data_IF_136480496880
#
_entry.id   IF_136480496880
#
_cell.length_a   1.000
_cell.length_b   1.000
_cell.length_c   1.000
_cell.angle_alpha   90.00
_cell.angle_beta   90.00
_cell.angle_gamma   90.00
#
_symmetry.space_group_name_H-M   'P 1'
#
loop_
_entity.id
_entity.type
_entity.pdbx_description
1 polymer ?
#
# COMPACT_ATOMS: atom_id res chain seq x y z
N UNK A 1 14.81 -24.02 -2.01
CA UNK A 1 14.92 -22.64 -1.25
C UNK A 1 13.82 -22.39 -0.30
N UNK A 2 14.65 -21.71 1.19
CA UNK A 2 13.92 -21.33 1.89
C UNK A 2 13.73 -19.96 1.94
N UNK A 3 12.71 -19.26 1.73
CA UNK A 3 12.17 -18.03 1.58
C UNK A 3 11.21 -16.92 2.30
N UNK A 4 11.97 -15.92 2.41
CA UNK A 4 11.03 -15.14 3.33
C UNK A 4 10.13 -14.00 2.69
N UNK A 5 8.96 -13.97 3.00
CA UNK A 5 8.23 -13.02 2.52
C UNK A 5 7.74 -11.69 3.45
N UNK A 6 8.17 -10.73 3.37
CA UNK A 6 7.87 -9.42 4.53
C UNK A 6 6.12 -8.80 3.90
N UNK A 7 5.22 -9.24 4.86
CA UNK A 7 4.38 -8.67 5.28
C UNK A 7 3.13 -9.54 4.50
N UNK A 8 1.93 -9.79 5.21
CA UNK A 8 1.13 -11.26 5.32
C UNK A 8 -0.50 -10.44 4.51
N UNK A 9 -0.25 -9.26 3.50
CA UNK A 9 -1.27 -8.73 3.07
C UNK A 9 -1.52 -9.43 1.72
N UNK A 10 -2.60 -9.05 0.44
CA UNK A 10 -3.04 -9.57 -0.35
C UNK A 10 -1.42 -9.96 -1.37
N UNK A 11 -0.62 -9.37 -1.71
CA UNK A 11 0.85 -9.65 -2.24
C UNK A 11 1.61 -10.68 -1.83
N UNK A 12 1.46 -10.64 -0.18
CA UNK A 12 2.35 -11.83 0.22
C UNK A 12 1.51 -12.53 0.25
N UNK A 13 0.58 -12.93 0.44
CA UNK A 13 -0.32 -13.86 0.07
C UNK A 13 -0.30 -14.63 -1.04
N UNK A 14 -0.45 -13.72 -2.05
CA UNK A 14 -0.02 -14.30 -3.55
C UNK A 14 1.14 -14.75 -3.63
N UNK A 15 2.15 -14.07 -3.12
CA UNK A 15 3.43 -14.83 -3.44
C UNK A 15 3.73 -16.12 -2.30
N UNK A 16 3.24 -16.19 -1.34
CA UNK A 16 3.65 -17.19 -0.09
C UNK A 16 2.77 -18.35 -0.87
N UNK A 17 1.50 -18.38 -1.15
CA UNK A 17 0.74 -19.39 -2.17
C UNK A 17 1.74 -19.77 -3.48
N UNK A 18 2.33 -19.02 -4.29
CA UNK A 18 2.91 -19.36 -5.43
C UNK A 18 4.27 -19.97 -5.32
N UNK A 19 5.04 -19.73 -4.18
CA UNK A 19 6.49 -20.22 -3.73
C UNK A 19 5.70 -21.64 -2.90
N UNK A 20 4.91 -21.92 -2.06
CA UNK A 20 4.56 -23.11 -1.94
C UNK A 20 4.50 -24.25 -2.84
N UNK A 21 3.59 -23.77 -3.70
CA UNK A 21 2.93 -24.40 -5.06
C UNK A 21 4.30 -24.82 -5.77
N UNK A 22 5.81 -23.47 -5.87
CA UNK A 22 6.95 -24.35 -6.68
C UNK A 22 7.74 -24.96 -5.67
N UNK A 23 7.49 -26.06 -4.50
CA UNK A 23 8.07 -26.43 -3.34
C UNK A 23 9.07 -25.97 -2.89
N UNK A 24 8.82 -24.42 -2.43
CA UNK A 24 9.52 -23.70 -1.46
C UNK A 24 9.38 -23.32 -0.26
N UNK A 25 10.26 -23.55 0.81
CA UNK A 25 9.78 -23.22 2.16
C UNK A 25 9.55 -21.81 2.57
N UNK A 26 8.45 -21.75 2.91
CA UNK A 26 8.07 -20.15 3.12
C UNK A 26 7.78 -20.07 4.44
N UNK A 27 8.47 -18.99 4.89
CA UNK A 27 8.18 -18.06 5.87
C UNK A 27 7.58 -16.79 5.63
N UNK A 28 6.56 -16.21 6.18
CA UNK A 28 5.73 -14.83 5.97
C UNK A 28 5.91 -14.52 7.13
N UNK A 29 6.74 -13.06 7.21
CA UNK A 29 6.58 -12.19 8.23
C UNK A 29 6.04 -11.20 8.32
N UNK A 30 4.40 -10.49 9.66
CA UNK A 30 3.49 -9.62 9.55
C UNK A 30 3.37 -9.11 10.78
N UNK A 31 3.72 -8.28 10.65
CA UNK A 31 3.23 -6.98 11.90
C UNK A 31 2.14 -6.77 12.61
N UNK A 32 1.28 -7.19 11.60
CA UNK A 32 -0.09 -7.15 12.35
C UNK A 32 -0.57 -8.51 13.05
N UNK A 33 -1.63 -8.79 14.21
CA UNK A 33 -1.86 -9.83 14.96
C UNK A 33 -3.21 -10.84 13.77
N UNK A 34 -2.94 -10.30 12.33
CA UNK A 34 -3.44 -11.35 11.83
C UNK A 34 -3.03 -11.27 10.10
N UNK A 35 -3.50 -11.63 9.24
CA UNK A 35 -3.69 -11.53 7.99
C UNK A 35 -4.11 -10.19 7.25
N UNK A 36 -4.35 -9.33 6.05
CA UNK A 36 -4.86 -8.87 5.39
C UNK A 36 -4.42 -7.85 5.14
N UNK A 37 -3.41 -7.14 5.57
CA UNK A 37 -2.45 -5.84 5.27
C UNK A 37 -3.47 -4.95 5.13
N UNK A 38 -3.12 -4.02 4.38
CA UNK A 38 -4.41 -3.29 4.36
C UNK A 38 -5.94 -3.16 4.76
N UNK A 39 -6.37 -4.66 4.52
CA UNK A 39 -8.01 -4.95 4.36
C UNK A 39 -8.51 -5.20 5.85
N UNK A 40 -7.54 -5.30 6.79
CA UNK A 40 -7.57 -5.49 8.40
C UNK A 40 -7.23 -3.98 8.95
N UNK A 41 -8.98 -4.03 9.03
CA UNK A 41 -9.26 -2.39 9.73
C UNK A 41 -8.67 -2.23 10.95
N UNK A 42 -8.02 -0.99 11.32
CA UNK A 42 -7.58 -0.68 12.98
C UNK A 42 -8.10 1.13 12.95
N UNK A 43 -9.08 0.77 13.62
CA UNK A 43 -9.67 2.17 14.38
C UNK A 43 -8.64 2.98 14.92
N UNK A 44 -7.32 2.44 15.21
CA UNK A 44 -6.38 3.88 15.44
C UNK A 44 -5.83 4.79 14.91
N UNK A 45 -5.07 5.51 15.03
CA UNK A 45 -4.22 6.62 14.28
C UNK A 45 -3.30 6.64 14.64
N UNK A 46 -2.05 7.19 13.86
CA UNK A 46 -0.75 7.68 13.83
C UNK A 46 -0.74 8.98 15.26
N UNK A 47 -2.28 9.87 14.66
CA UNK A 47 -2.21 11.37 15.41
C UNK A 47 -2.92 10.63 16.94
N UNK A 48 -2.33 10.69 18.04
CA UNK A 48 -2.64 10.84 19.29
C UNK A 48 -2.16 12.64 19.23
N UNK A 49 -1.55 13.30 18.49
CA UNK A 49 -0.89 14.45 18.77
C UNK A 49 -0.32 15.14 17.07
N UNK A 50 -0.78 15.96 15.92
CA UNK A 50 -0.08 16.28 15.16
C UNK A 50 1.19 15.81 14.92
N UNK A 51 1.46 15.06 13.42
CA UNK A 51 1.89 14.25 12.77
C UNK A 51 2.57 15.81 12.03
N UNK A 52 4.26 16.01 12.68
CA UNK A 52 4.79 17.16 11.90
C UNK A 52 5.40 16.09 10.68
N UNK A 53 5.19 17.01 9.47
CA UNK A 53 5.73 16.81 8.40
C UNK A 53 7.01 15.71 8.12
N UNK A 54 7.12 14.56 8.22
CA UNK A 54 8.22 13.87 7.44
C UNK A 54 9.03 13.09 8.64
N UNK A 55 9.20 12.42 9.64
CA UNK A 55 9.91 11.43 10.14
C UNK A 55 9.74 10.35 10.76
N UNK A 56 8.49 10.36 11.45
CA UNK A 56 7.85 9.24 12.32
C UNK A 56 7.49 7.94 11.26
N UNK A 57 7.91 6.40 11.95
CA UNK A 57 7.07 5.34 10.93
C UNK A 57 5.95 5.39 11.26
N UNK A 58 5.38 5.00 10.26
CA UNK A 58 3.86 5.15 10.35
C UNK A 58 3.38 3.62 11.31
N UNK A 59 2.78 3.64 12.45
CA UNK A 59 2.94 2.94 13.62
C UNK A 59 1.19 1.84 12.88
N UNK A 60 0.60 2.17 12.02
CA UNK A 60 -0.27 2.01 11.68
C UNK A 60 -0.89 1.46 10.27
N UNK A 61 -0.39 0.44 9.66
CA UNK A 61 -0.56 0.43 8.61
C UNK A 61 -1.60 0.68 7.99
N UNK A 62 -3.19 -0.07 8.13
CA UNK A 62 -3.94 0.14 7.33
C UNK A 62 -4.73 1.75 7.38
N UNK A 63 -4.69 1.81 6.10
CA UNK A 63 -5.63 2.95 5.46
C UNK A 63 -6.70 3.23 5.18
N UNK A 64 -7.77 1.80 6.05
CA UNK A 64 -9.43 1.63 5.50
C UNK A 64 -9.73 2.47 6.47
N UNK A 65 -11.13 3.41 6.54
CA UNK A 65 -11.87 4.02 6.76
C UNK A 65 -13.51 2.65 7.21
N UNK A 66 -14.18 3.30 8.11
CA UNK A 66 -15.05 2.32 8.74
C UNK A 66 -16.02 2.08 7.76
N UNK A 67 -16.43 3.01 6.97
CA UNK A 67 -17.51 2.84 5.89
C UNK A 67 -17.39 2.51 4.63
N UNK A 68 -15.69 2.26 4.26
CA UNK A 68 -15.38 1.60 2.73
C UNK A 68 -15.80 0.97 2.24
N UNK A 69 -15.77 1.02 0.90
CA UNK A 69 -16.55 -0.27 0.11
C UNK A 69 -15.81 -0.23 -1.01
N UNK A 70 -15.94 -1.68 -2.06
CA UNK A 70 -14.86 -1.58 -2.78
C UNK A 70 -15.47 -0.68 -3.97
N UNK A 71 -14.60 -0.13 -4.75
CA UNK A 71 -14.44 0.98 -6.19
C UNK A 71 -14.58 -0.28 -6.89
N UNK A 72 -13.87 -1.21 -6.94
CA UNK A 72 -14.17 -2.60 -7.77
C UNK A 72 -15.25 -3.70 -7.71
N UNK A 73 -16.39 -3.87 -8.71
CA UNK A 73 -16.47 -5.27 -7.94
C UNK A 73 -15.85 -6.84 -8.17
N UNK A 74 -16.18 -6.77 -6.87
CA UNK A 74 -15.92 -8.23 -6.05
C UNK A 74 -15.93 -9.50 -6.93
N UNK A 75 -16.44 -9.62 -8.42
CA UNK A 75 -15.98 -10.32 -9.25
C UNK A 75 -14.11 -10.57 -10.01
N UNK A 76 -14.00 -9.04 -9.61
CA UNK A 76 -12.96 -8.58 -10.40
C UNK A 76 -11.54 -8.71 -9.29
N UNK A 77 -12.13 -8.99 -7.99
CA UNK A 77 -11.41 -8.97 -6.33
C UNK A 77 -10.90 -10.38 -6.56
N UNK A 78 -11.04 -11.80 -6.51
CA UNK A 78 -10.80 -12.56 -6.89
C UNK A 78 -9.58 -13.56 -7.31
N UNK A 79 -8.73 -14.24 -6.37
CA UNK A 79 -7.56 -15.13 -7.21
C UNK A 79 -8.15 -15.60 -8.45
N UNK A 80 -7.21 -16.19 -9.26
CA UNK A 80 -7.86 -17.14 -10.13
C UNK A 80 -8.34 -18.37 -10.04
N UNK A 81 -7.64 -19.09 -9.43
CA UNK A 81 -8.45 -20.44 -8.63
C UNK A 81 -9.07 -20.32 -6.90
N UNK A 82 -9.36 -18.86 -6.68
CA UNK A 82 -10.01 -18.77 -5.68
C UNK A 82 -10.87 -17.58 -5.35
N UNK A 83 -12.38 -17.72 -6.26
CA UNK A 83 -13.07 -16.62 -6.81
C UNK A 83 -13.62 -16.17 -5.40
N UNK A 84 -13.91 -14.58 -5.66
CA UNK A 84 -14.80 -13.98 -4.37
C UNK A 84 -16.07 -13.77 -4.79
N UNK A 85 -17.01 -14.90 -4.43
CA UNK A 85 -17.91 -15.19 -4.42
C UNK A 85 -19.18 -14.55 -3.54
N UNK A 86 -20.18 -13.99 -3.15
CA UNK A 86 -21.26 -13.80 -2.06
C UNK A 86 -21.24 -15.20 -1.61
N UNK A 87 -21.30 -15.28 0.01
CA UNK A 87 -21.66 -15.74 1.19
C UNK A 87 -23.04 -15.32 1.80
N UNK A 88 -23.77 -15.98 0.95
CA UNK A 88 -25.29 -16.12 1.27
C UNK A 88 -25.44 -17.04 2.82
N UNK A 89 -26.15 -16.88 3.40
CA UNK A 89 -26.97 -17.41 4.69
C UNK A 89 -25.61 -17.54 5.98
N UNK A 90 -24.79 -16.27 5.80
CA UNK A 90 -23.74 -16.44 6.62
C UNK A 90 -23.77 -15.34 7.57
N UNK A 91 -23.91 -15.48 9.08
CA UNK A 91 -24.05 -14.39 9.39
C UNK A 91 -23.12 -13.09 9.53
N UNK A 92 -22.66 -12.22 9.30
CA UNK A 92 -21.76 -11.25 9.50
C UNK A 92 -21.15 -11.03 8.07
N UNK A 93 -21.89 -11.86 6.76
CA UNK A 93 -20.77 -11.37 5.35
C UNK A 93 -22.03 -10.27 4.69
N UNK A 94 -20.82 -9.63 3.73
CA UNK A 94 -21.56 -8.69 3.10
C UNK A 94 -21.55 -9.41 1.43
N UNK A 95 -23.18 -9.79 1.20
CA UNK A 95 -23.69 -10.52 0.34
C UNK A 95 -23.20 -8.91 -1.12
N UNK A 96 -23.46 -8.04 -1.06
CA UNK A 96 -23.28 -7.39 -2.24
C UNK A 96 -21.63 -7.48 -3.01
N UNK A 97 -22.21 -6.82 -3.88
CA UNK A 97 -21.70 -6.69 -5.66
C UNK A 97 -20.40 -6.37 -4.97
N UNK A 98 -20.72 -4.70 -4.78
CA UNK A 98 -19.64 -3.71 -3.67
C UNK A 98 -19.29 -3.76 -2.36
N UNK A 99 -18.84 -5.14 -1.91
CA UNK A 99 -18.94 -5.15 -0.06
C UNK A 99 -18.18 -4.22 0.65
N UNK A 100 -18.31 -3.96 1.40
CA UNK A 100 -17.40 -3.72 2.87
C UNK A 100 -15.79 -4.49 2.39
N UNK A 101 -14.84 -3.26 3.21
CA UNK A 101 -13.58 -3.63 2.94
C UNK A 101 -12.96 -5.24 3.74
N UNK A 102 -14.23 -5.06 5.11
CA UNK A 102 -14.16 -6.11 6.06
C UNK A 102 -14.63 -7.70 5.27
N UNK A 103 -15.07 -7.71 4.31
CA UNK A 103 -15.37 -8.88 3.23
C UNK A 103 -14.47 -9.31 2.81
N UNK A 104 -13.75 -8.09 1.92
CA UNK A 104 -12.50 -8.56 1.67
C UNK A 104 -10.97 -9.23 2.74
N UNK A 105 -10.92 -8.50 3.58
CA UNK A 105 -10.15 -9.61 4.75
C UNK A 105 -10.59 -10.43 5.22
N UNK A 106 -12.27 -10.92 5.45
CA UNK A 106 -12.76 -12.19 5.66
C UNK A 106 -12.31 -13.34 4.28
N UNK A 107 -12.83 -13.01 2.98
CA UNK A 107 -11.67 -13.76 1.95
C UNK A 107 -10.36 -14.00 2.01
N UNK A 108 -9.31 -13.10 2.56
CA UNK A 108 -7.96 -13.02 2.42
C UNK A 108 -7.78 -13.94 3.40
N UNK A 109 -8.62 -14.36 4.74
CA UNK A 109 -8.19 -15.01 5.59
C UNK A 109 -8.98 -16.75 5.19
N UNK A 110 -9.80 -16.81 4.31
CA UNK A 110 -10.54 -17.78 4.00
C UNK A 110 -9.42 -18.23 2.77
N UNK A 111 -8.88 -17.60 2.19
CA UNK A 111 -7.60 -17.85 1.36
C UNK A 111 -6.52 -18.86 1.86
N UNK A 112 -5.78 -18.09 2.93
CA UNK A 112 -4.84 -18.12 3.60
C UNK A 112 -5.32 -19.46 4.30
N UNK A 113 -6.29 -19.59 5.16
CA UNK A 113 -6.66 -21.39 5.50
C UNK A 113 -6.50 -21.91 4.20
N UNK A 114 -7.48 -21.60 3.40
CA UNK A 114 -7.34 -22.74 1.63
C UNK A 114 -6.34 -23.45 1.44
N UNK A 115 -5.12 -22.42 1.19
CA UNK A 115 -3.88 -22.75 0.61
C UNK A 115 -3.41 -23.04 1.88
N UNK A 116 -3.60 -23.41 2.87
CA UNK A 116 -2.81 -23.61 4.55
C UNK A 116 -1.46 -22.94 4.32
N UNK A 117 -2.09 -22.02 4.25
CA UNK A 117 -0.47 -20.94 4.57
C UNK A 117 -0.07 -20.38 6.02
N UNK A 118 -1.68 -20.82 6.73
CA UNK A 118 -1.46 -20.19 8.13
C UNK A 118 -0.32 -20.63 9.27
N UNK A 119 0.07 -21.90 9.17
CA UNK A 119 1.67 -22.33 9.48
C UNK A 119 3.15 -21.57 9.18
N UNK A 120 2.81 -20.89 8.12
CA UNK A 120 4.25 -19.84 7.31
C UNK A 120 4.13 -18.77 7.97
N UNK A 121 2.80 -18.02 8.65
CA UNK A 121 2.95 -16.56 8.77
C UNK A 121 3.23 -16.63 10.15
N UNK A 122 4.11 -15.69 10.71
CA UNK A 122 4.59 -15.14 12.08
C UNK A 122 3.98 -13.81 12.07
N UNK A 123 2.38 -13.73 12.95
CA UNK A 123 2.12 -12.85 13.00
C UNK A 123 2.35 -12.11 14.46
N UNK A 124 2.13 -10.80 14.34
CA UNK A 124 3.23 -10.09 15.30
C UNK A 124 4.76 -9.99 15.22
N UNK A 125 5.07 -9.76 13.81
CA UNK A 125 6.74 -10.18 13.67
C UNK A 125 6.78 -8.99 12.42
N UNK A 126 7.40 -7.72 13.22
CA UNK A 126 8.24 -6.97 12.48
C UNK A 126 9.53 -7.11 11.61
N UNK A 127 9.75 -6.79 10.67
CA UNK A 127 10.88 -6.81 9.98
C UNK A 127 11.53 -5.63 10.23
N UNK A 128 12.51 -5.45 11.32
CA UNK A 128 13.59 -4.23 11.17
C UNK A 128 14.51 -4.16 10.26
N UNK A 129 15.17 -5.29 9.75
CA UNK A 129 16.34 -5.23 9.12
C UNK A 129 16.18 -6.33 7.50
N UNK A 130 16.82 -6.10 6.53
CA UNK A 130 16.82 -7.24 5.84
C UNK A 130 18.66 -6.75 4.75
N UNK A 131 19.44 -7.25 5.04
CA UNK A 131 20.30 -7.18 4.12
C UNK A 131 21.45 -8.50 3.73
N UNK A 132 22.17 -8.09 2.78
CA UNK A 132 22.83 -9.52 2.11
C UNK A 132 23.73 -9.94 2.88
N UNK A 133 23.97 -11.48 3.56
CA UNK A 133 25.16 -11.85 4.30
C UNK A 133 26.52 -11.69 3.61
N UNK A 134 27.31 -10.70 4.44
CA UNK A 134 28.73 -10.34 3.63
C UNK A 134 29.47 -11.21 3.41
N UNK A 135 29.65 -12.60 3.91
CA UNK A 135 30.67 -13.67 3.94
C UNK A 135 30.53 -14.86 3.27
N UNK A 136 28.55 -14.80 2.38
CA UNK A 136 28.30 -15.90 1.79
C UNK A 136 29.00 -16.04 0.67
N UNK A 137 29.40 -17.58 0.24
CA UNK A 137 29.07 -17.90 -1.32
C UNK A 137 28.07 -17.98 -2.03
N UNK A 138 27.22 -17.49 -1.54
CA UNK A 138 25.58 -17.39 -2.34
C UNK A 138 24.91 -16.04 -1.90
N UNK A 139 24.25 -15.83 -2.44
CA UNK A 139 22.99 -14.55 -2.43
C UNK A 139 22.29 -14.66 -1.25
N UNK A 140 22.39 -15.02 -0.30
CA UNK A 140 21.74 -14.62 1.25
C UNK A 140 21.20 -13.83 1.87
N UNK A 141 20.33 -13.87 2.68
CA UNK A 141 19.94 -12.41 3.61
C UNK A 141 19.65 -12.82 4.45
N UNK A 142 20.28 -11.71 5.47
CA UNK A 142 19.70 -12.12 6.83
C UNK A 142 18.78 -11.10 7.08
N UNK A 143 17.86 -11.22 7.78
CA UNK A 143 16.49 -10.93 8.05
C UNK A 143 16.56 -10.60 9.85
N UNK A 144 16.31 -9.53 10.41
CA UNK A 144 16.11 -9.30 11.32
C UNK A 144 14.66 -8.82 11.64
N UNK A 145 13.97 -9.40 12.48
CA UNK A 145 12.25 -9.45 13.19
C UNK A 145 12.56 -8.86 14.91
N UNK A 146 11.63 -8.21 15.05
CA UNK A 146 11.18 -8.21 16.58
C UNK A 146 9.18 -8.69 16.82
N UNK A 147 9.20 -8.73 17.80
CA UNK A 147 7.62 -9.50 17.76
C UNK A 147 7.41 -8.76 18.53
N UNK A 148 5.60 -8.46 18.31
CA UNK A 148 5.23 -6.94 19.09
C UNK A 148 4.20 -7.31 20.14
N UNK A 149 3.87 -7.04 21.24
CA UNK A 149 2.84 -7.45 22.01
C UNK A 149 3.76 -8.10 23.45
N UNK A 150 4.72 -8.28 22.62
CA UNK A 150 4.88 -9.47 24.04
C UNK A 150 5.50 -9.21 25.56
N UNK A 151 6.15 -9.80 26.34
CA UNK A 151 6.46 -9.11 27.81
C UNK A 151 7.80 -8.76 27.28
N UNK A 152 8.44 -7.68 27.92
CA UNK A 152 9.57 -6.98 28.14
C UNK A 152 11.09 -8.37 27.12
N UNK A 153 10.97 -9.63 28.01
CA UNK A 153 11.76 -10.01 27.18
C UNK A 153 11.62 -11.17 25.83
N UNK A 154 10.92 -10.53 25.26
CA UNK A 154 9.80 -11.18 23.74
C UNK A 154 10.58 -10.12 23.02
N UNK A 155 10.93 -8.66 23.46
CA UNK A 155 11.59 -7.86 22.55
C UNK A 155 12.79 -8.04 22.14
N UNK A 156 13.26 -9.26 22.12
CA UNK A 156 14.57 -10.16 21.26
C UNK A 156 14.75 -9.48 20.12
N UNK A 157 15.53 -9.00 19.18
CA UNK A 157 15.69 -8.99 18.13
C UNK A 157 16.05 -10.32 16.94
N UNK A 158 15.58 -10.81 16.64
CA UNK A 158 16.05 -12.26 16.08
C UNK A 158 16.61 -12.32 14.46
N UNK A 159 17.83 -12.78 14.42
CA UNK A 159 17.83 -13.16 13.42
C UNK A 159 17.87 -14.25 12.26
N UNK A 160 17.31 -14.45 11.47
CA UNK A 160 17.02 -15.71 10.65
C UNK A 160 17.95 -15.16 9.23
N UNK A 161 18.54 -16.65 8.60
CA UNK A 161 18.89 -16.48 7.30
C UNK A 161 18.30 -17.16 6.22
N UNK A 162 17.96 -16.65 5.10
CA UNK A 162 16.91 -16.99 3.95
C UNK A 162 17.75 -17.00 2.63
N UNK A 163 17.60 -17.94 1.55
CA UNK A 163 17.90 -18.18 -0.04
C UNK A 163 17.10 -16.52 -0.86
N UNK A 164 16.42 -16.12 -0.24
CA UNK A 164 15.62 -15.72 -1.00
C UNK A 164 14.86 -14.39 -0.10
N UNK A 165 14.35 -13.38 -0.80
CA UNK A 165 13.37 -12.16 0.22
C UNK A 165 12.64 -12.13 -0.66
N UNK A 166 11.11 -11.89 -0.42
CA UNK A 166 10.49 -11.19 -1.17
C UNK A 166 9.51 -10.07 -0.47
N UNK A 167 9.66 -8.68 -0.54
CA UNK A 167 9.27 -7.78 -0.53
C UNK A 167 7.60 -7.51 -1.08
N UNK A 168 7.01 -7.58 0.32
CA UNK A 168 5.23 -7.84 -0.19
C UNK A 168 4.66 -6.58 0.50
N UNK A 169 4.96 -5.53 1.19
CA UNK A 169 4.58 -4.48 2.05
C UNK A 169 3.51 -3.51 2.25
N UNK A 170 3.48 -3.67 0.69
CA UNK A 170 2.45 -2.73 0.50
C UNK A 170 3.12 -1.01 0.25
N UNK A 171 2.33 -0.43 -0.05
CA UNK A 171 2.52 1.09 -1.02
C UNK A 171 1.55 2.14 -0.05
N UNK A 172 0.14 1.67 0.49
CA UNK A 172 -0.61 2.71 0.64
C UNK A 172 -0.92 2.84 2.68
N UNK A 173 0.72 2.99 3.03
CA UNK A 173 0.70 3.67 4.80
C UNK A 173 1.90 4.81 4.61
N UNK A 174 2.78 5.18 3.94
CA UNK A 174 3.39 6.26 3.84
C UNK A 174 2.30 7.22 3.73
N UNK A 175 2.11 8.03 4.30
CA UNK A 175 1.48 9.90 3.78
C UNK A 175 2.52 10.94 3.25
N UNK A 176 2.00 11.71 2.93
CA UNK A 176 3.06 13.09 2.41
C UNK A 176 1.78 14.35 2.24
N UNK A 177 2.67 14.99 3.22
CA UNK A 177 1.38 16.30 3.57
C UNK A 177 2.60 17.40 3.42
N UNK A 178 1.76 18.68 3.01
CA UNK A 178 2.49 19.56 3.56
C UNK A 178 2.27 20.17 4.81
N UNK A 179 3.28 21.17 5.26
CA UNK A 179 3.29 22.01 6.80
C UNK A 179 2.07 23.00 6.83
N UNK A 180 1.07 23.15 7.72
CA UNK A 180 0.44 24.05 7.96
C UNK A 180 -0.20 23.64 9.37
N UNK A 181 -0.18 25.41 10.23
CA UNK A 181 0.16 25.23 11.35
C UNK A 181 -1.21 25.10 12.07
N UNK A 182 -2.44 24.86 11.55
CA UNK A 182 -3.90 24.30 11.81
C UNK A 182 -4.17 23.29 12.00
N UNK A 183 -5.44 22.69 12.23
CA UNK A 183 -5.63 21.18 12.04
C UNK A 183 -5.27 20.72 10.75
N UNK A 184 -4.47 19.59 10.53
CA UNK A 184 -4.46 18.97 9.39
C UNK A 184 -4.23 17.44 9.70
N UNK A 185 -4.86 16.99 8.29
CA UNK A 185 -4.28 15.09 8.87
C UNK A 185 -4.41 14.64 7.19
N UNK A 186 -3.68 13.86 7.21
CA UNK A 186 -3.67 12.54 5.92
C UNK A 186 -4.97 11.76 5.77
N UNK A 187 -5.67 11.32 4.66
CA UNK A 187 -6.81 10.35 4.25
C UNK A 187 -6.15 9.12 5.04
N UNK A 188 -4.96 8.86 5.26
CA UNK A 188 -4.60 7.81 5.83
C UNK A 188 -4.90 7.82 7.23
N UNK A 189 -4.91 9.01 8.36
CA UNK A 189 -5.67 8.99 9.09
C UNK A 189 -7.14 9.18 9.78
N UNK A 190 -8.10 8.96 8.46
CA UNK A 190 -9.02 9.33 8.39
C UNK A 190 -9.37 7.74 8.59
N UNK A 191 -10.97 8.07 9.38
CA UNK A 191 -11.48 6.37 10.15
C UNK A 191 -13.21 6.71 10.02
N UNK A 192 -13.24 7.97 10.20
CA UNK A 192 -15.14 7.99 10.51
C UNK A 192 -15.44 9.32 10.54
N UNK A 193 -16.35 9.88 9.84
CA UNK A 193 -17.26 11.06 9.58
C UNK A 193 -17.31 11.94 10.77
N UNK A 194 -17.88 11.24 11.93
CA UNK A 194 -18.62 11.96 13.38
C UNK A 194 -17.44 12.77 13.83
N UNK A 195 -16.23 12.67 14.09
CA UNK A 195 -15.34 13.67 14.60
C UNK A 195 -15.10 15.17 13.92
N UNK A 196 -15.81 15.25 12.53
CA UNK A 196 -15.73 16.33 11.65
C UNK A 196 -17.26 17.23 11.56
N UNK A 197 -18.06 16.43 12.84
CA UNK A 197 -19.71 17.04 12.91
C UNK A 197 -19.70 18.72 12.78
N UNK A 198 -20.56 19.34 11.98
CA UNK A 198 -20.34 21.12 12.11
C UNK A 198 -18.91 21.50 11.35
N UNK A 199 -18.27 20.63 11.07
CA UNK A 199 -16.71 21.56 10.76
C UNK A 199 -16.71 21.78 9.18
N UNK A 200 -16.16 22.74 8.85
CA UNK A 200 -15.90 23.24 7.46
C UNK A 200 -14.79 22.60 7.61
N UNK A 201 -14.69 21.76 6.02
CA UNK A 201 -13.46 20.68 5.84
C UNK A 201 -12.97 20.60 4.43
N UNK A 202 -11.65 20.74 4.48
CA UNK A 202 -11.01 21.27 2.80
C UNK A 202 -10.15 20.20 2.64
N UNK A 203 -10.28 19.45 1.43
CA UNK A 203 -9.91 17.78 1.14
C UNK A 203 -8.74 18.44 -0.37
N UNK A 204 -7.67 18.16 0.27
CA UNK A 204 -6.32 18.20 -0.71
C UNK A 204 -5.89 17.15 -1.67
N UNK A 205 -6.57 17.57 -2.93
CA UNK A 205 -6.51 16.26 -3.94
C UNK A 205 -7.57 15.09 -4.10
N UNK A 206 -8.06 15.21 -5.71
CA UNK A 206 -9.31 14.54 -6.05
C UNK A 206 -9.34 12.83 -6.48
N UNK A 207 -8.48 12.25 -5.88
CA UNK A 207 -8.30 10.90 -6.19
C UNK A 207 -9.56 10.10 -5.52
N UNK A 208 -9.83 8.52 -5.59
CA UNK A 208 -10.42 8.14 -5.22
C UNK A 208 -10.72 8.31 -3.71
N UNK A 209 -9.30 8.64 -2.45
CA UNK A 209 -10.11 8.48 -1.29
C UNK A 209 -10.24 10.17 -1.04
N UNK A 210 -10.09 11.38 -1.71
CA UNK A 210 -10.96 12.77 -1.53
C UNK A 210 -11.89 12.55 -1.92
N UNK A 211 -12.48 11.66 -3.24
CA UNK A 211 -14.09 11.47 -3.45
C UNK A 211 -14.60 10.98 -2.51
N UNK A 212 -14.28 9.95 -2.25
CA UNK A 212 -14.87 9.11 -1.24
C UNK A 212 -15.39 9.45 0.05
N UNK A 213 -14.01 10.20 0.63
CA UNK A 213 -14.03 10.37 1.82
C UNK A 213 -14.60 11.63 1.96
N UNK A 214 -15.11 12.90 1.09
CA UNK A 214 -15.94 13.79 0.05
C UNK A 214 -17.64 13.40 0.89
N UNK A 215 -17.41 12.25 0.34
CA UNK A 215 -18.77 11.70 0.24
C UNK A 215 -19.60 11.54 1.18
N UNK A 216 -18.72 10.80 2.12
CA UNK A 216 -18.68 10.61 3.53
C UNK A 216 -18.80 11.39 4.50
N UNK A 217 -18.13 12.63 4.65
CA UNK A 217 -17.93 14.09 5.14
C UNK A 217 -19.50 14.76 4.92
N UNK A 218 -19.78 15.20 4.03
CA UNK A 218 -21.13 15.32 3.62
C UNK A 218 -22.15 15.04 4.15
N UNK A 219 -22.28 13.92 5.32
CA UNK A 219 -23.16 13.81 6.04
C UNK A 219 -23.21 14.27 7.41
N UNK A 220 -22.26 14.68 7.68
CA UNK A 220 -22.28 15.47 9.06
C UNK A 220 -21.75 16.74 9.47
N UNK A 221 -20.12 16.81 7.92
CA UNK A 221 -19.49 18.09 8.13
C UNK A 221 -20.39 19.18 7.88
N UNK A 222 -20.28 20.61 8.22
CA UNK A 222 -21.04 21.59 8.00
C UNK A 222 -20.89 21.90 6.27
N UNK A 223 -19.55 22.19 5.35
CA UNK A 223 -19.21 22.24 4.22
C UNK A 223 -18.27 21.57 4.24
N UNK A 224 -17.90 21.09 2.89
CA UNK A 224 -16.93 20.19 2.40
C UNK A 224 -16.28 20.95 1.07
N UNK A 225 -15.24 21.02 0.64
CA UNK A 225 -14.52 22.13 -0.01
C UNK A 225 -13.46 20.68 -0.71
N UNK A 226 -13.99 20.55 -2.03
CA UNK A 226 -12.68 19.58 -2.43
C UNK A 226 -11.83 19.55 -3.93
N UNK A 227 -10.72 20.37 -3.53
CA UNK A 227 -9.92 20.84 -4.38
C UNK A 227 -8.87 19.78 -5.55
N UNK A 228 -9.22 20.04 -6.61
CA UNK A 228 -8.38 19.46 -7.53
C UNK A 228 -7.35 20.25 -8.99
N UNK A 229 -6.62 19.92 -9.33
CA UNK A 229 -6.18 20.78 -10.30
C UNK A 229 -7.06 21.08 -11.66
N UNK A 230 -7.77 19.84 -11.99
CA UNK A 230 -8.71 20.53 -12.85
C UNK A 230 -9.90 19.67 -12.37
N UNK A 231 -11.01 20.69 -12.32
CA UNK A 231 -12.56 20.13 -11.99
C UNK A 231 -13.26 19.39 -12.59
N UNK A 232 -13.05 19.77 -13.58
CA UNK A 232 -14.10 19.29 -14.87
C UNK A 232 -13.63 17.78 -15.51
N UNK A 233 -12.23 17.27 -15.77
CA UNK A 233 -11.41 16.01 -15.34
C UNK A 233 -11.79 15.59 -14.06
N UNK A 234 -11.65 15.95 -13.17
CA UNK A 234 -11.59 14.82 -11.49
C UNK A 234 -13.45 14.94 -11.65
N UNK A 235 -14.32 15.55 -11.14
CA UNK A 235 -15.57 15.37 -10.85
C UNK A 235 -16.49 14.86 -12.37
N UNK A 236 -17.72 13.79 -11.38
CA UNK A 236 -19.06 13.49 -12.09
C UNK A 236 -20.04 14.81 -11.97
N UNK A 237 -20.74 15.20 -12.92
CA UNK A 237 -21.89 15.67 -12.48
C UNK A 237 -22.51 15.89 -11.41
N UNK A 238 -22.45 14.32 -11.10
CA UNK A 238 -23.48 14.47 -9.38
C UNK A 238 -22.72 14.89 -8.76
N UNK A 239 -21.03 14.85 -8.33
CA UNK A 239 -20.45 15.11 -7.24
C UNK A 239 -20.44 16.98 -7.55
N UNK A 240 -20.38 17.60 -8.97
CA UNK A 240 -20.30 18.78 -8.84
C UNK A 240 -21.42 19.52 -8.49
N UNK A 241 -22.74 19.04 -8.34
CA UNK A 241 -23.98 19.40 -7.41
C UNK A 241 -23.87 19.37 -5.84
N UNK A 242 -23.02 17.83 -5.59
CA UNK A 242 -22.87 17.80 -4.14
C UNK A 242 -22.01 18.28 -3.06
N UNK A 243 -21.01 18.55 -4.18
CA UNK A 243 -19.96 19.57 -2.99
C UNK A 243 -19.26 20.44 -3.30
N UNK A 244 -18.66 21.18 -2.49
CA UNK A 244 -17.98 22.66 -3.16
C UNK A 244 -16.80 22.02 -4.12
N UNK A 245 -16.70 22.50 -4.72
CA UNK A 245 -15.29 22.25 -6.26
C UNK A 245 -14.60 23.28 -6.39
N UNK A 246 -13.05 23.00 -6.17
CA UNK A 246 -12.48 24.56 -6.28
C UNK A 246 -11.01 23.80 -6.88
N UNK A 247 -10.50 24.86 -8.32
CA UNK A 247 -8.89 24.57 -8.66
C UNK A 247 -7.92 25.07 -7.83
N UNK A 248 -7.08 24.15 -7.44
CA UNK A 248 -5.85 24.69 -6.60
C UNK A 248 -6.48 25.44 -5.50
N UNK A 249 -5.45 25.44 -4.20
CA UNK A 249 -5.40 25.91 -3.20
C UNK A 249 -4.48 26.70 -3.00
N UNK A 250 -4.47 28.00 -2.34
CA UNK A 250 -3.64 28.73 -1.17
C UNK A 250 -4.19 28.87 0.23
N UNK A 251 -2.84 27.71 1.48
CA UNK A 251 -3.04 27.92 2.78
C UNK A 251 -2.27 28.94 3.57
N UNK A 252 -3.48 29.55 3.79
CA UNK A 252 -2.80 31.04 4.94
C UNK A 252 -2.72 30.58 6.61
N UNK A 253 -1.51 31.26 6.86
CA UNK A 253 -1.61 30.69 8.27
C UNK A 253 -2.81 31.44 9.41
N UNK A 254 -3.58 31.70 9.06
CA UNK A 254 -4.91 32.45 9.97
C UNK A 254 -5.97 31.40 10.00
N UNK A 255 -5.87 30.47 9.06
CA UNK A 255 -6.71 29.47 8.83
C UNK A 255 -7.72 29.57 7.53
N UNK A 256 -7.27 30.70 6.71
CA UNK A 256 -8.02 30.93 5.45
C UNK A 256 -7.48 29.82 4.41
N UNK A 257 -8.29 29.55 3.30
CA UNK A 257 -8.07 28.70 2.55
C UNK A 257 -8.44 29.62 1.12
N UNK A 258 -7.45 29.92 0.57
CA UNK A 258 -8.16 30.85 -0.56
C UNK A 258 -7.88 29.66 -2.11
N UNK A 259 -8.77 29.67 -3.01
CA UNK A 259 -8.81 28.96 -4.66
C UNK A 259 -9.15 29.82 -5.47
N UNK A 260 -8.60 29.35 -6.30
CA UNK A 260 -8.18 30.04 -7.62
C UNK A 260 -9.14 30.87 -8.25
N UNK A 261 -10.29 30.58 -7.93
CA UNK A 261 -11.46 31.49 -8.56
C UNK A 261 -11.54 32.65 -7.86
N UNK A 262 -10.85 32.98 -6.84
CA UNK A 262 -10.36 34.02 -6.33
C UNK A 262 -11.95 33.93 -4.77
N UNK A 263 -12.31 32.92 -4.30
CA UNK A 263 -13.33 32.58 -3.56
C UNK A 263 -11.97 31.86 -2.14
N UNK A 264 -12.47 32.30 -1.00
CA UNK A 264 -11.79 31.61 -0.16
C UNK A 264 -12.88 31.10 1.44
N UNK A 265 -11.95 29.93 2.32
CA UNK A 265 -13.42 30.28 3.49
C UNK A 265 -12.07 30.05 4.41
N UNK A 266 -12.98 29.72 5.92
CA UNK A 266 -11.82 29.56 7.06
C UNK A 266 -12.55 27.98 7.61
N UNK A 267 -11.23 27.11 7.31
CA UNK A 267 -11.51 26.11 7.34
C UNK A 267 -10.62 25.23 8.86
N UNK A 268 -12.11 24.83 9.51
CA UNK A 268 -11.72 23.64 10.55
C UNK A 268 -10.74 23.06 10.61
N UNK A 269 -10.73 22.42 9.69
CA UNK A 269 -9.57 21.22 9.01
C UNK A 269 -9.66 21.10 7.80
N UNK A 270 -7.81 20.59 7.57
CA UNK A 270 -7.56 20.54 6.37
C UNK A 270 -7.24 18.62 5.72
N UNK A 271 -7.80 18.09 4.93
CA UNK A 271 -7.36 16.60 4.77
C UNK A 271 -6.68 16.50 3.50
N UNK A 272 -5.44 16.21 3.59
CA UNK A 272 -4.68 15.76 2.34
C UNK A 272 -5.26 14.31 1.85
N UNK A 273 -5.66 14.07 0.24
CA UNK A 273 -5.95 13.20 0.02
C UNK A 273 -5.12 12.87 -1.21
N UNK A 274 -3.68 13.19 -0.75
CA UNK A 274 -2.34 13.46 -2.02
C UNK A 274 -1.77 11.97 -1.91
N UNK A 275 -2.14 10.64 -1.91
CA UNK A 275 -1.53 9.47 -2.04
C UNK A 275 -0.64 8.95 -0.95
N UNK A 276 0.23 8.56 -1.49
CA UNK A 276 1.50 8.07 -0.54
C UNK A 276 3.01 7.41 -1.18
N UNK A 277 3.84 7.04 -0.70
CA UNK A 277 5.69 7.11 -1.06
C UNK A 277 5.27 5.88 -0.91
N UNK A 278 6.26 4.86 -1.65
CA UNK A 278 7.12 4.10 -1.37
C UNK A 278 8.34 4.40 -0.24
N UNK A 279 8.34 3.34 1.31
CA UNK A 279 9.26 3.47 1.98
C UNK A 279 9.55 1.75 2.45
N UNK A 280 10.49 1.81 2.09
CA UNK A 280 11.30 0.29 3.05
C UNK A 280 12.54 0.36 3.65
N UNK A 281 12.25 1.28 4.83
CA UNK A 281 13.55 1.53 6.07
C UNK A 281 14.29 0.15 6.56
N UNK A 282 13.35 -0.46 6.28
CA UNK A 282 14.31 -1.89 7.05
C UNK A 282 15.16 -2.87 5.76
N UNK A 283 15.32 -2.12 4.62
CA UNK A 283 15.42 -2.94 3.36
C UNK A 283 17.17 -2.29 3.18
N UNK A 284 18.21 -2.86 3.37
CA UNK A 284 19.12 -2.27 3.00
C UNK A 284 20.22 -3.19 1.69
N UNK A 285 20.21 -2.61 0.94
CA UNK A 285 20.59 -2.87 -0.43
C UNK A 285 21.73 -2.43 -0.94
N UNK A 286 23.04 -1.56 0.24
CA UNK A 286 23.98 -1.26 0.09
C UNK A 286 23.63 -0.14 -1.23
N UNK A 287 23.06 0.36 -1.68
CA UNK A 287 22.36 1.71 -2.54
C UNK A 287 21.38 1.27 -3.96
N UNK A 288 22.14 -0.48 -4.50
CA UNK A 288 21.35 -1.50 -5.60
C UNK A 288 19.67 -1.23 -5.72
N UNK A 289 19.09 -0.84 -4.41
CA UNK A 289 17.54 -0.18 -4.51
C UNK A 289 17.40 0.62 -3.45
N UNK A 290 16.67 1.88 -4.32
CA UNK A 290 16.02 3.21 -3.93
C UNK A 290 14.96 3.83 -4.40
N UNK A 291 14.46 4.71 -3.59
CA UNK A 291 13.07 5.25 -3.95
C UNK A 291 13.89 6.84 -4.14
N UNK A 292 13.29 7.44 -5.46
CA UNK A 292 13.62 8.67 -6.04
C UNK A 292 12.46 8.92 -6.81
N UNK A 293 11.55 10.01 -5.94
CA UNK A 293 10.30 10.56 -6.13
C UNK A 293 9.31 9.53 -6.65
N UNK A 294 9.04 8.97 -5.69
CA UNK A 294 8.06 7.59 -5.85
C UNK A 294 8.44 6.37 -7.07
N UNK A 295 9.78 6.47 -7.50
CA UNK A 295 10.08 5.49 -8.24
C UNK A 295 11.50 4.47 -7.71
N UNK A 296 10.59 3.02 -7.27
CA UNK A 296 11.49 2.06 -6.62
C UNK A 296 11.80 1.51 -7.73
N UNK A 297 13.44 1.22 -7.85
CA UNK A 297 14.51 1.13 -8.84
C UNK A 297 16.21 1.34 -8.86
N UNK A 298 16.59 0.45 -9.78
CA UNK A 298 16.09 -0.07 -10.79
C UNK A 298 15.12 -1.31 -10.75
N UNK A 299 14.42 -1.51 -11.07
CA UNK A 299 13.91 -2.71 -11.07
C UNK A 299 12.98 -3.54 -12.42
N UNK A 300 13.73 -4.49 -12.74
CA UNK A 300 12.92 -5.49 -13.99
C UNK A 300 11.81 -6.01 -13.95
N UNK A 301 10.86 -5.37 -14.74
CA UNK A 301 9.49 -5.58 -14.62
C UNK A 301 8.50 -5.28 -13.80
N UNK A 302 9.58 -4.29 -12.91
CA UNK A 302 8.62 -3.71 -11.64
C UNK A 302 9.06 -4.95 -10.79
N UNK A 303 9.69 -6.24 -10.63
CA UNK A 303 9.78 -7.00 -9.57
C UNK A 303 11.30 -7.40 -9.42
N UNK A 304 12.07 -7.39 -9.72
CA UNK A 304 13.14 -8.08 -9.93
C UNK A 304 14.76 -6.70 -10.10
N UNK A 305 15.06 -6.17 -8.67
CA UNK A 305 16.14 -5.82 -9.14
C UNK A 305 17.54 -6.08 -9.66
N UNK A 306 18.31 -5.70 -10.63
CA UNK A 306 18.93 -6.63 -11.78
C UNK A 306 20.33 -7.34 -11.01
N UNK A 307 20.63 -6.25 -10.57
CA UNK A 307 21.64 -6.84 -9.64
C UNK A 307 21.96 -7.65 -8.51
N UNK A 308 20.64 -7.75 -7.64
CA UNK A 308 20.36 -8.90 -6.48
C UNK A 308 19.09 -10.06 -7.17
N UNK A 309 18.58 -9.93 -8.23
CA UNK A 309 18.24 -11.26 -9.34
C UNK A 309 18.32 -12.47 -8.75
N UNK A 310 18.21 -13.68 -8.44
CA UNK A 310 16.44 -13.32 -7.90
C UNK A 310 16.41 -13.35 -6.79
N UNK A 311 17.47 -13.50 -5.91
CA UNK A 311 17.38 -13.28 -4.64
C UNK A 311 16.42 -12.37 -3.74
N UNK A 312 16.53 -11.33 -4.42
CA UNK A 312 15.23 -10.02 -4.31
C UNK A 312 14.76 -10.25 -4.79
N UNK A 313 13.08 -10.00 -4.34
CA UNK A 313 12.15 -9.46 -5.39
C UNK A 313 11.09 -8.60 -5.04
N UNK A 314 10.26 -8.24 -5.37
CA UNK A 314 9.02 -7.00 -4.92
C UNK A 314 8.10 -7.65 -5.74
N UNK A 315 6.69 -8.02 -4.52
CA UNK A 315 5.20 -8.23 -5.29
C UNK A 315 4.58 -7.00 -4.73
N UNK A 316 3.52 -6.27 -5.80
CA UNK A 316 2.97 -5.25 -5.65
C UNK A 316 3.08 -4.25 -5.59
N UNK A 317 4.13 -3.92 -6.70
CA UNK A 317 5.12 -2.30 -6.18
C UNK A 317 3.78 -1.61 -7.59
N UNK A 318 3.42 -1.98 -9.08
CA UNK A 318 2.56 -1.30 -9.51
C UNK A 318 1.58 -1.05 -8.89
N UNK A 319 0.78 -0.06 -10.05
CA UNK A 319 -0.33 1.23 -9.57
C UNK A 319 -0.93 0.81 -10.70
N UNK A 320 -2.25 1.06 -10.27
CA UNK A 320 -3.40 0.78 -11.65
C UNK A 320 -3.47 -0.30 -12.34
N UNK A 321 -3.25 -1.16 -11.00
CA UNK A 321 -3.32 -2.70 -11.86
C UNK A 321 -4.16 -3.35 -11.12
N UNK A 322 -4.77 -4.24 -11.85
CA UNK A 322 -6.02 -5.28 -11.73
C UNK A 322 -5.42 -6.08 -10.58
N UNK A 323 -5.96 -6.04 -8.96
CA UNK A 323 -5.38 -6.78 -8.20
C UNK A 323 -6.88 -7.94 -8.07
N UNK A 324 -6.36 -8.95 -7.33
CA UNK A 324 -5.65 -9.70 -7.34
C UNK A 324 -4.44 -10.13 -8.56
N UNK A 325 -5.04 -10.39 -9.36
CA UNK A 325 -4.03 -10.93 -10.37
C UNK A 325 -2.92 -10.67 -10.42
N UNK A 326 -2.62 -9.22 -11.06
CA UNK A 326 -1.18 -8.80 -11.12
C UNK A 326 -0.44 -9.50 -10.04
N UNK A 327 -0.74 -9.72 -8.56
CA UNK A 327 0.27 -10.11 -7.57
C UNK A 327 0.27 -11.17 -7.76
N UNK A 328 -0.69 -11.98 -8.00
CA UNK A 328 -1.12 -13.63 -8.44
C UNK A 328 0.39 -13.97 -10.03
N UNK A 329 0.05 -13.00 -10.36
CA UNK A 329 1.13 -13.10 -11.93
C UNK A 329 2.77 -12.73 -11.53
N UNK A 330 3.08 -11.81 -10.72
CA UNK A 330 4.14 -11.52 -10.12
C UNK A 330 4.81 -12.42 -9.12
N UNK A 331 3.94 -13.16 -8.31
CA UNK A 331 4.25 -14.20 -7.59
C UNK A 331 4.86 -15.62 -7.71
N UNK A 332 3.69 -15.72 -9.06
CA UNK A 332 3.88 -17.35 -9.95
C UNK A 332 5.08 -17.04 -10.70
N UNK A 333 5.28 -16.07 -11.17
CA UNK A 333 6.85 -15.66 -11.55
C UNK A 333 8.19 -15.82 -10.63
N UNK A 334 7.74 -15.10 -9.64
CA UNK A 334 9.00 -14.89 -8.65
C UNK A 334 9.19 -16.62 -8.48
N UNK A 335 8.28 -17.39 -7.47
CA UNK A 335 8.52 -18.44 -7.92
C UNK A 335 9.46 -19.63 -9.08
N UNK A 336 8.80 -19.30 -9.83
CA UNK A 336 9.38 -20.13 -11.10
C UNK A 336 10.81 -19.89 -11.43
N UNK A 337 11.03 -18.61 -11.13
CA UNK A 337 12.41 -17.95 -11.19
C UNK A 337 13.53 -18.92 -10.48
N UNK A 338 12.68 -18.80 -8.88
CA UNK A 338 13.53 -19.29 -8.01
C UNK A 338 13.38 -20.85 -7.92
N UNK A 339 12.76 -21.35 -8.17
CA UNK A 339 12.74 -22.56 -8.64
C UNK A 339 13.67 -23.35 -9.99
N UNK A 340 14.04 -21.94 -10.91
CA UNK A 340 14.72 -22.72 -11.60
C UNK A 340 14.14 -23.24 -12.79
N UNK A 341 12.64 -23.01 -12.76
CA UNK A 341 11.89 -23.56 -14.19
C UNK A 341 11.76 -22.04 -15.04
N UNK A 342 12.02 -20.92 -14.55
CA UNK A 342 11.82 -20.16 -15.47
C UNK A 342 13.54 -19.10 -15.25
N UNK A 343 14.19 -19.21 -16.43
CA UNK A 343 15.32 -18.20 -16.42
C UNK A 343 14.75 -16.79 -16.52
N UNK A 344 15.82 -15.63 -15.74
CA UNK A 344 16.32 -13.98 -15.86
C UNK A 344 16.70 -13.90 -17.18
N UNK A 345 16.84 -13.18 -17.84
CA UNK A 345 17.97 -12.69 -18.71
C UNK A 345 19.25 -11.91 -18.07
N UNK A 346 20.11 -11.92 -18.13
CA UNK A 346 21.57 -11.50 -18.24
C UNK A 346 21.17 -10.24 -16.99
N UNK A 347 22.47 -9.96 -16.04
CA UNK A 347 21.82 -8.66 -15.38
C UNK A 347 22.34 -7.21 -16.50
N UNK A 348 22.99 -7.35 -17.47
CA UNK A 348 23.51 -6.60 -18.34
C UNK A 348 21.86 -6.04 -19.28
N UNK A 349 21.28 -6.98 -19.79
CA UNK A 349 19.90 -7.11 -20.38
C UNK A 349 18.53 -6.55 -19.54
N UNK A 350 18.54 -7.06 -18.47
CA UNK A 350 17.56 -6.32 -17.37
C UNK A 350 17.92 -4.97 -16.97
N UNK A 351 18.86 -4.33 -16.64
CA UNK A 351 19.36 -2.75 -16.75
C UNK A 351 18.83 -2.00 -18.05
N UNK A 352 19.37 -2.74 -19.32
CA UNK A 352 19.08 -2.26 -20.70
C UNK A 352 17.93 -1.80 -20.87
N UNK A 353 16.86 -3.02 -20.33
CA UNK A 353 15.26 -2.95 -20.50
C UNK A 353 14.97 -2.10 -19.54
N UNK A 354 15.63 -1.94 -18.55
CA UNK A 354 14.99 -0.85 -16.91
C UNK A 354 14.86 0.51 -17.73
N UNK A 355 16.22 1.03 -18.17
CA UNK A 355 16.75 2.08 -18.84
C UNK A 355 15.88 2.74 -20.03
N UNK A 356 15.67 1.56 -20.65
CA UNK A 356 14.73 1.95 -22.08
C UNK A 356 13.23 2.33 -21.52
N UNK A 357 12.60 1.72 -20.98
CA UNK A 357 11.26 1.59 -20.06
C UNK A 357 11.68 3.24 -19.71
N UNK A 358 12.90 3.51 -18.63
CA UNK A 358 12.83 5.18 -18.47
C UNK A 358 12.72 5.87 -19.27
N UNK A 359 13.56 6.09 -20.28
CA UNK A 359 13.67 6.73 -21.37
C UNK A 359 12.42 6.83 -22.24
N UNK A 360 11.69 5.72 -22.32
CA UNK A 360 10.21 5.95 -22.98
C UNK A 360 9.19 6.62 -22.43
N UNK A 361 9.04 6.51 -20.89
CA UNK A 361 8.02 7.42 -20.24
C UNK A 361 8.72 8.78 -19.96
N UNK A 362 10.16 9.21 -20.04
CA UNK A 362 10.66 10.26 -20.10
C UNK A 362 10.22 11.07 -21.55
N UNK A 363 10.10 10.20 -22.46
CA UNK A 363 9.93 11.16 -23.87
C UNK A 363 8.52 11.03 -23.82
N UNK A 364 7.81 10.72 -23.41
CA UNK A 364 6.38 10.58 -23.03
C UNK A 364 5.80 11.81 -22.57
N UNK A 365 6.88 12.50 -21.54
CA UNK A 365 6.36 13.22 -20.90
C UNK A 365 6.11 13.39 -19.51
N UNK A 366 6.26 11.57 -18.81
CA UNK A 366 5.32 11.15 -17.85
C UNK A 366 6.70 11.25 -16.54
N UNK A 367 6.46 11.99 -15.73
CA UNK A 367 6.97 12.10 -14.85
C UNK A 367 7.31 11.18 -13.88
N UNK A 368 8.70 11.08 -12.96
CA UNK A 368 9.03 9.88 -12.56
C UNK A 368 8.11 9.61 -11.28
N UNK A 369 7.42 9.90 -10.69
CA UNK A 369 6.31 9.18 -9.66
C UNK A 369 5.53 8.42 -10.54
N UNK A 370 5.51 8.20 -11.38
CA UNK A 370 4.40 7.81 -11.94
C UNK A 370 5.16 6.62 -13.04
N UNK A 371 6.09 6.35 -12.87
CA UNK A 371 7.12 4.98 -13.33
C UNK A 371 6.57 3.84 -13.45
N UNK A 372 5.72 3.52 -11.87
CA UNK A 372 5.11 2.15 -11.55
C UNK A 372 3.61 2.60 -11.74
N UNK A 373 2.83 3.10 -12.68
CA UNK A 373 1.20 3.53 -12.97
C UNK A 373 1.74 2.75 -14.60
N UNK A 374 1.12 1.48 -15.19
CA UNK A 374 0.82 0.72 -15.96
C UNK A 374 -0.14 0.39 -15.77
#
# INVERSE_FOLDING_TARGET
KNVCVVGAGMAGMAAARELRREGHVVTVMEQSGDVGGQWLYDPRTDDDGLLEAGAAPVRVHSSMYACLRLISPREAMGFSDFQFFPREGVAGRDPRRFPTHREVYYYLREFCHAFGLADAVRLNTRVTRVAAVPTSLTDQWAVRTVHLGGTATDEEEKEEVFDAVVVATGHYSQPSMEDWPRRQLHSHSYRTPEPFRGEVVVMVGCGDSGKDIALDLRRVAKEVHLTAKSVEEAMTPAMSKMLANHANLHLHADGRVAFADGSSVVADTVMYCTGYTYSFTFLDTGGAVTVDDNRVGPLFEHVFPPSLAPSLSFVGIPRKVIVPWFFEAQGKWVAQVLSGRRALPPEEEMLRSVEEYYRAREAAGVPKKYTHDI
#
